data_IF_826043245132
#
_entry.id   IF_826043245132
#
_cell.length_a   1.000
_cell.length_b   1.000
_cell.length_c   1.000
_cell.angle_alpha   90.00
_cell.angle_beta   90.00
_cell.angle_gamma   90.00
#
_symmetry.space_group_name_H-M   'P 1'
#
loop_
_entity.id
_entity.type
_entity.pdbx_description
1 polymer ?
#
# COMPACT_ATOMS: atom_id res chain seq x y z
N UNK A 1 -3.51 0.60 -30.35
CA UNK A 1 -4.66 -0.19 -30.72
C UNK A 1 -6.16 0.07 -30.26
N UNK A 2 -6.98 0.53 -31.32
CA UNK A 2 -8.44 1.35 -30.46
C UNK A 2 -9.49 0.04 -30.24
N UNK A 3 -9.55 0.20 -28.80
CA UNK A 3 -9.85 -0.82 -28.31
C UNK A 3 -11.63 -0.97 -28.82
N UNK A 4 -12.11 -2.07 -29.66
CA UNK A 4 -13.15 -2.43 -29.87
C UNK A 4 -14.67 -2.30 -28.76
N UNK A 5 -15.35 -1.16 -28.72
CA UNK A 5 -16.42 -1.22 -27.93
C UNK A 5 -17.11 -2.18 -27.91
N UNK A 6 -18.06 -3.07 -27.01
CA UNK A 6 -19.08 -3.88 -27.01
C UNK A 6 -20.12 -3.46 -27.44
N UNK A 7 -21.07 -4.11 -28.20
CA UNK A 7 -22.42 -3.07 -28.50
C UNK A 7 -23.14 -2.72 -26.88
N UNK A 8 -23.74 -1.97 -27.26
CA UNK A 8 -24.72 -1.22 -26.10
C UNK A 8 -25.79 -2.07 -25.42
N UNK A 9 -26.10 -3.12 -26.29
CA UNK A 9 -26.85 -4.41 -25.52
C UNK A 9 -26.45 -4.36 -24.82
N UNK A 10 -24.84 -4.92 -25.04
CA UNK A 10 -24.23 -5.95 -24.50
C UNK A 10 -23.91 -5.65 -23.34
N UNK A 11 -23.19 -4.34 -23.43
CA UNK A 11 -23.24 -3.69 -21.69
C UNK A 11 -23.83 -3.78 -21.04
N UNK A 12 -25.30 -3.05 -21.24
CA UNK A 12 -26.38 -3.00 -20.35
C UNK A 12 -26.49 -4.65 -20.05
N UNK A 13 -26.67 -5.62 -20.66
CA UNK A 13 -26.93 -7.07 -20.16
C UNK A 13 -25.76 -7.14 -18.86
N UNK A 14 -24.35 -7.01 -19.29
CA UNK A 14 -23.38 -7.79 -18.51
C UNK A 14 -23.61 -6.29 -17.05
N UNK A 15 -23.64 -5.24 -17.25
CA UNK A 15 -23.78 -4.43 -16.00
C UNK A 15 -25.30 -4.86 -15.32
N UNK A 16 -26.40 -5.25 -15.86
CA UNK A 16 -27.63 -5.73 -15.09
C UNK A 16 -27.58 -7.14 -14.55
N UNK A 17 -26.73 -7.80 -14.91
CA UNK A 17 -26.06 -9.42 -14.84
C UNK A 17 -25.39 -9.06 -13.28
N UNK A 18 -24.01 -8.23 -13.37
CA UNK A 18 -23.37 -8.01 -12.60
C UNK A 18 -23.91 -7.27 -11.37
N UNK A 19 -24.93 -6.29 -11.65
CA UNK A 19 -25.59 -6.33 -9.94
C UNK A 19 -26.87 -6.92 -9.72
N UNK A 20 -27.17 -8.25 -10.41
CA UNK A 20 -28.38 -9.15 -9.59
C UNK A 20 -27.21 -10.45 -9.18
N UNK A 21 -25.96 -10.08 -9.69
CA UNK A 21 -24.85 -11.04 -8.87
C UNK A 21 -24.53 -10.39 -7.39
N UNK A 22 -24.33 -9.24 -7.44
CA UNK A 22 -24.21 -8.21 -6.41
C UNK A 22 -24.99 -8.36 -5.06
N UNK A 23 -26.31 -7.82 -5.30
CA UNK A 23 -27.34 -7.62 -4.76
C UNK A 23 -28.04 -8.44 -4.95
N UNK A 24 -28.64 -9.24 -4.35
CA UNK A 24 -29.93 -9.69 -3.81
C UNK A 24 -31.16 -9.30 -3.79
N UNK A 25 -31.20 -7.58 -3.63
CA UNK A 25 -32.39 -7.20 -3.98
C UNK A 25 -32.57 -6.38 -5.00
N UNK A 26 -31.84 -6.52 -6.20
CA UNK A 26 -31.90 -5.96 -7.76
C UNK A 26 -32.76 -6.85 -8.23
N UNK A 27 -32.97 -6.28 -8.99
CA UNK A 27 -34.45 -6.63 -9.92
C UNK A 27 -34.08 -8.38 -10.80
N UNK A 28 -35.38 -9.33 -10.66
CA UNK A 28 -34.50 -10.13 -11.39
C UNK A 28 -34.41 -10.15 -12.76
N UNK A 29 -33.35 -11.11 -13.09
CA UNK A 29 -32.73 -11.03 -14.70
C UNK A 29 -33.95 -12.27 -15.35
N UNK A 30 -34.51 -11.33 -16.32
CA UNK A 30 -35.17 -12.22 -17.59
C UNK A 30 -34.69 -13.63 -18.46
N UNK A 31 -34.83 -14.58 -18.06
CA UNK A 31 -34.39 -15.90 -18.55
C UNK A 31 -33.27 -16.38 -17.98
N UNK A 32 -33.20 -15.87 -16.57
CA UNK A 32 -32.16 -16.79 -15.84
C UNK A 32 -33.00 -17.18 -14.50
N UNK A 33 -32.77 -18.67 -13.96
CA UNK A 33 -33.30 -19.17 -13.14
C UNK A 33 -32.70 -18.18 -11.65
N UNK A 34 -33.88 -17.95 -10.71
CA UNK A 34 -33.29 -17.61 -9.57
C UNK A 34 -32.29 -18.60 -8.84
N UNK A 35 -32.58 -19.90 -8.72
CA UNK A 35 -31.42 -20.74 -8.28
C UNK A 35 -30.37 -20.39 -8.65
N UNK A 36 -30.26 -20.93 -10.03
CA UNK A 36 -28.69 -20.35 -10.57
C UNK A 36 -27.89 -19.35 -10.42
N UNK A 37 -28.90 -18.32 -10.40
CA UNK A 37 -28.37 -17.00 -9.78
C UNK A 37 -27.59 -16.60 -8.46
N UNK A 38 -28.50 -17.41 -7.88
CA UNK A 38 -28.03 -17.80 -6.04
C UNK A 38 -26.64 -18.35 -5.89
N UNK A 39 -26.99 -19.65 -6.68
CA UNK A 39 -25.08 -20.33 -6.63
C UNK A 39 -24.29 -19.67 -7.35
N UNK A 40 -24.40 -19.18 -8.07
CA UNK A 40 -23.43 -18.11 -8.98
C UNK A 40 -22.99 -16.45 -7.81
N UNK A 41 -24.28 -16.14 -7.08
CA UNK A 41 -24.08 -15.35 -6.36
C UNK A 41 -22.87 -15.55 -4.88
N UNK A 42 -22.69 -16.97 -4.59
CA UNK A 42 -22.36 -17.41 -3.32
C UNK A 42 -21.17 -17.30 -3.99
N UNK A 43 -20.86 -18.17 -4.94
CA UNK A 43 -19.77 -18.62 -5.18
C UNK A 43 -18.88 -17.57 -5.75
N UNK A 44 -19.30 -16.08 -6.32
CA UNK A 44 -18.51 -15.34 -6.52
C UNK A 44 -18.29 -14.23 -4.73
N UNK A 45 -19.06 -14.44 -4.30
CA UNK A 45 -19.06 -13.65 -2.93
C UNK A 45 -17.90 -14.77 -2.27
N UNK A 46 -17.83 -15.79 -2.37
CA UNK A 46 -16.88 -16.62 -1.29
C UNK A 46 -15.67 -16.65 -2.17
N UNK A 47 -15.36 -16.37 -2.89
CA UNK A 47 -13.80 -16.21 -3.93
C UNK A 47 -13.32 -14.98 -3.21
N UNK A 48 -14.43 -14.07 -3.43
CA UNK A 48 -13.86 -12.66 -3.07
C UNK A 48 -13.57 -12.35 -1.41
N UNK A 49 -14.24 -13.44 -0.64
CA UNK A 49 -14.07 -13.03 0.44
C UNK A 49 -12.68 -14.14 1.10
N UNK A 50 -12.59 -15.36 0.64
CA UNK A 50 -11.12 -16.19 0.75
C UNK A 50 -9.89 -14.81 0.08
N UNK A 51 -10.13 -14.56 -0.89
CA UNK A 51 -8.92 -13.31 -1.14
C UNK A 51 -8.99 -12.45 -0.77
N UNK A 52 -9.96 -11.79 -0.17
CA UNK A 52 -9.40 -10.49 1.58
C UNK A 52 -9.14 -11.33 2.72
N UNK A 53 -9.29 -12.34 2.61
CA UNK A 53 -9.14 -13.06 4.39
C UNK A 53 -7.57 -13.44 3.80
N UNK A 54 -7.30 -13.55 2.88
CA UNK A 54 -5.76 -14.25 3.01
C UNK A 54 -4.54 -12.75 2.51
N UNK A 55 -5.49 -11.82 1.72
CA UNK A 55 -4.62 -10.10 2.25
C UNK A 55 -5.07 -9.69 3.49
N UNK A 56 -6.06 -9.89 4.08
CA UNK A 56 -6.20 -8.88 5.54
C UNK A 56 -6.57 -9.81 6.24
N UNK A 57 -5.49 -10.51 7.18
CA UNK A 57 -5.66 -11.06 7.88
C UNK A 57 -6.01 -10.46 9.25
N UNK A 58 -5.34 -9.29 9.56
CA UNK A 58 -4.93 -8.86 11.02
C UNK A 58 -6.65 -7.88 10.66
N UNK A 59 -7.09 -6.81 9.79
CA UNK A 59 -7.93 -6.10 10.00
C UNK A 59 -8.78 -7.57 10.05
N UNK A 60 -9.19 -8.77 9.70
CA UNK A 60 -10.34 -9.82 9.69
C UNK A 60 -9.96 -10.61 11.30
N UNK A 61 -9.24 -10.23 11.77
CA UNK A 61 -9.09 -10.55 13.06
C UNK A 61 -9.79 -9.16 14.08
N UNK A 62 -9.52 -8.07 13.85
CA UNK A 62 -9.96 -6.76 14.72
C UNK A 62 -11.54 -6.86 14.52
N UNK A 63 -11.70 -7.01 13.24
CA UNK A 63 -13.44 -7.03 12.56
C UNK A 63 -13.90 -8.34 12.85
N UNK A 64 -13.79 -9.27 13.82
CA UNK A 64 -13.94 -10.52 13.86
C UNK A 64 -15.80 -10.86 13.77
N UNK A 65 -16.25 -10.20 14.43
CA UNK A 65 -18.04 -10.50 14.47
C UNK A 65 -18.29 -9.20 13.10
N UNK A 66 -17.76 -8.56 12.79
CA UNK A 66 -18.23 -7.44 11.38
C UNK A 66 -17.93 -7.77 10.33
N UNK A 67 -16.35 -8.77 10.51
CA UNK A 67 -15.46 -9.29 9.02
C UNK A 67 -16.75 -9.26 7.43
N UNK A 68 -17.32 -10.72 7.74
CA UNK A 68 -18.37 -10.82 6.63
C UNK A 68 -19.15 -10.09 6.35
N UNK A 69 -19.44 -9.02 7.09
CA UNK A 69 -20.54 -8.06 6.72
C UNK A 69 -19.96 -6.91 5.79
N UNK A 70 -18.89 -6.59 6.04
CA UNK A 70 -17.75 -5.48 5.82
C UNK A 70 -17.68 -5.76 4.21
N UNK A 71 -16.68 -7.27 3.97
CA UNK A 71 -16.76 -7.67 2.62
C UNK A 71 -18.14 -8.07 2.18
N UNK A 72 -19.44 -8.22 2.79
CA UNK A 72 -20.73 -8.02 1.88
C UNK A 72 -21.04 -6.63 1.29
N UNK A 73 -20.75 -6.00 2.14
CA UNK A 73 -21.42 -4.74 1.53
C UNK A 73 -19.92 -3.76 0.75
N UNK A 74 -18.71 -4.20 0.95
CA UNK A 74 -17.70 -4.16 -0.34
C UNK A 74 -18.12 -4.87 -1.62
N UNK A 75 -18.61 -6.12 -1.41
CA UNK A 75 -19.25 -6.52 -2.77
C UNK A 75 -20.30 -6.01 -3.39
N UNK A 76 -21.29 -5.54 -2.68
CA UNK A 76 -23.01 -5.07 -3.37
C UNK A 76 -22.54 -3.63 -3.65
N UNK A 77 -21.34 -2.67 -3.25
CA UNK A 77 -21.50 -1.28 -2.87
C UNK A 77 -20.47 -0.77 -3.62
N UNK A 78 -19.66 -1.70 -3.99
CA UNK A 78 -18.15 -1.03 -4.57
C UNK A 78 -17.91 -2.39 -5.94
N UNK A 79 -17.70 -1.27 -7.02
CA UNK A 79 -17.38 -1.85 -8.25
C UNK A 79 -16.05 -1.60 -8.61
N UNK A 80 -15.70 -2.58 -8.15
CA UNK A 80 -14.08 -3.18 -9.00
C UNK A 80 -13.76 -2.82 -10.39
N UNK A 81 -12.91 -2.01 -10.93
CA UNK A 81 -12.61 -1.59 -12.22
C UNK A 81 -11.66 -2.32 -13.42
N UNK A 82 -10.72 -3.70 -11.69
CA UNK A 82 -9.77 -4.39 -12.29
C UNK A 82 -10.66 -5.19 -12.59
N UNK A 83 -9.82 -6.30 -13.78
CA UNK A 83 -10.03 -7.87 -14.03
C UNK A 83 -8.92 -8.88 -13.17
N UNK A 84 -7.85 -7.50 -12.02
CA UNK A 84 -6.74 -8.57 -12.08
C UNK A 84 -7.10 -8.72 -10.39
N UNK A 85 -7.29 -10.23 -10.04
CA UNK A 85 -7.46 -10.64 -8.47
C UNK A 85 -6.30 -10.00 -7.31
N UNK A 86 -5.34 -9.77 -8.20
CA UNK A 86 -4.21 -9.34 -7.39
C UNK A 86 -3.79 -7.76 -6.78
N UNK A 87 -4.95 -6.80 -7.77
CA UNK A 87 -5.16 -5.63 -7.52
C UNK A 87 -6.41 -5.52 -6.65
N UNK A 88 -7.24 -6.24 -6.58
CA UNK A 88 -8.90 -6.87 -5.21
C UNK A 88 -8.30 -5.90 -4.26
N UNK A 89 -7.09 -6.30 -3.47
CA UNK A 89 -6.67 -5.52 -2.26
C UNK A 89 -6.77 -4.10 -2.44
N UNK A 90 -6.38 -3.57 -3.55
CA UNK A 90 -6.16 -2.42 -3.66
C UNK A 90 -7.54 -1.54 -3.05
N UNK A 91 -8.34 -1.88 -3.96
CA UNK A 91 -9.92 -1.86 -4.29
C UNK A 91 -10.37 -1.71 -3.24
N UNK A 92 -9.89 -3.00 -2.25
CA UNK A 92 -10.53 -2.43 -0.84
C UNK A 92 -10.21 -1.46 0.10
N UNK A 93 -8.59 -1.47 0.25
CA UNK A 93 -8.87 -0.06 0.50
C UNK A 93 -9.16 0.74 0.21
N UNK A 94 -9.32 0.95 -0.93
CA UNK A 94 -9.91 2.59 -1.55
C UNK A 94 -11.06 2.27 -1.16
N UNK A 95 -12.16 1.23 -1.37
CA UNK A 95 -13.26 1.52 -0.52
C UNK A 95 -13.32 1.79 1.13
N UNK A 96 -12.30 0.95 1.93
CA UNK A 96 -12.40 1.45 2.98
C UNK A 96 -12.38 3.13 3.77
N UNK A 97 -11.15 3.65 3.02
CA UNK A 97 -10.72 4.82 3.00
C UNK A 97 -11.95 6.00 2.62
N UNK A 98 -12.66 5.63 1.43
CA UNK A 98 -14.44 6.31 1.52
C UNK A 98 -15.28 5.90 2.11
N UNK A 99 -15.31 4.72 2.81
CA UNK A 99 -16.32 4.46 4.07
C UNK A 99 -15.68 5.05 5.06
N UNK A 100 -14.78 5.58 5.54
CA UNK A 100 -14.35 6.13 6.67
C UNK A 100 -14.47 8.15 6.66
N UNK A 101 -14.59 8.37 5.65
CA UNK A 101 -15.02 9.30 5.15
C UNK A 101 -16.25 9.77 5.34
N UNK A 102 -17.36 8.94 5.11
CA UNK A 102 -18.48 9.06 5.22
C UNK A 102 -19.17 9.16 6.90
N UNK A 103 -20.19 10.12 7.09
CA UNK A 103 -20.94 9.58 8.72
C UNK A 103 -21.91 8.99 8.00
N UNK A 104 -21.88 7.34 8.95
CA UNK A 104 -22.42 6.56 9.33
C UNK A 104 -22.85 5.96 10.43
N UNK A 105 -24.06 5.37 10.24
CA UNK A 105 -23.99 4.71 11.97
C UNK A 105 -23.79 4.38 12.65
N UNK A 106 -22.85 2.94 11.83
CA UNK A 106 -21.86 2.14 11.78
C UNK A 106 -20.55 2.52 11.86
N UNK A 107 -19.60 2.93 12.30
CA UNK A 107 -18.41 3.84 11.81
C UNK A 107 -17.38 2.58 11.73
N UNK A 108 -16.42 2.63 11.02
CA UNK A 108 -15.52 1.91 11.05
C UNK A 108 -14.01 2.28 11.63
N UNK A 109 -13.28 1.30 12.48
CA UNK A 109 -12.11 2.04 13.46
C UNK A 109 -11.42 3.07 12.53
N UNK A 110 -10.91 3.82 13.38
CA UNK A 110 -10.29 5.10 12.26
C UNK A 110 -8.57 4.58 12.22
N UNK A 111 -8.40 3.69 12.43
CA UNK A 111 -6.87 3.42 11.70
C UNK A 111 -7.29 2.33 10.79
N UNK A 112 -8.24 1.76 10.65
CA UNK A 112 -8.48 0.80 9.54
C UNK A 112 -8.06 1.04 8.14
N UNK A 113 -8.17 1.75 7.75
CA UNK A 113 -7.85 2.41 6.19
C UNK A 113 -6.35 2.15 6.49
N UNK A 114 -5.37 2.72 6.91
CA UNK A 114 -3.99 2.67 7.14
C UNK A 114 -3.64 1.52 7.66
N UNK A 115 -3.94 0.24 8.42
CA UNK A 115 -4.05 -1.10 8.72
C UNK A 115 -4.24 -1.21 7.13
N UNK A 116 -5.07 -1.44 6.45
CA UNK A 116 -5.54 -2.11 5.30
C UNK A 116 -4.62 -1.59 4.14
N UNK A 117 -3.75 -0.22 4.11
CA UNK A 117 -2.90 0.10 3.50
C UNK A 117 -1.83 -0.61 3.87
N UNK A 118 -1.34 -1.21 5.13
CA UNK A 118 -0.13 -1.37 5.40
C UNK A 118 -0.20 -2.98 5.51
N UNK A 119 -1.48 -3.86 5.33
CA UNK A 119 -0.94 -5.63 5.00
C UNK A 119 -1.18 -5.35 2.97
N UNK A 120 -2.14 -4.13 2.13
CA UNK A 120 -1.83 -4.38 1.06
C UNK A 120 -0.21 -4.33 0.39
N UNK A 121 0.34 -3.33 1.00
CA UNK A 121 1.92 -2.93 0.52
C UNK A 121 2.58 -4.39 0.74
N UNK A 122 2.46 -4.84 2.20
CA UNK A 122 3.16 -6.65 1.78
C UNK A 122 3.07 -7.19 0.82
N UNK A 123 1.29 -7.22 0.41
CA UNK A 123 1.23 -8.09 -1.15
C UNK A 123 1.80 -7.72 -2.24
N UNK A 124 1.37 -5.58 -2.60
CA UNK A 124 1.60 -4.90 -3.44
C UNK A 124 3.39 -5.13 -3.88
N UNK A 125 3.93 -5.25 -2.61
CA UNK A 125 5.54 -5.73 -2.91
C UNK A 125 6.09 -7.48 -3.62
N UNK A 126 5.18 -8.07 -2.35
CA UNK A 126 5.68 -9.34 -3.23
C UNK A 126 5.04 -9.85 -4.72
N UNK A 127 4.38 -9.13 -5.10
CA UNK A 127 3.80 -9.45 -6.27
C UNK A 127 4.77 -8.84 -7.28
N UNK A 128 5.29 -7.42 -6.97
CA UNK A 128 5.75 -6.54 -7.83
C UNK A 128 7.00 -6.98 -8.70
N UNK A 129 6.57 -6.67 -10.15
CA UNK A 129 7.53 -6.78 -11.26
C UNK A 129 8.90 -6.22 -11.12
N UNK A 130 8.94 -5.03 -10.79
CA UNK A 130 10.01 -4.22 -10.39
C UNK A 130 11.39 -4.80 -9.89
N UNK A 131 12.32 -5.06 -10.48
CA UNK A 131 13.27 -5.24 -10.07
C UNK A 131 14.47 -4.59 -9.51
N UNK A 132 15.46 -5.30 -9.01
CA UNK A 132 16.80 -4.21 -8.24
C UNK A 132 17.40 -3.53 -9.64
N UNK A 133 17.90 -2.41 -9.20
CA UNK A 133 18.60 -1.34 -10.35
C UNK A 133 19.77 -2.54 -10.68
N UNK A 134 20.33 -2.09 -12.10
CA UNK A 134 21.59 -3.17 -12.08
C UNK A 134 22.66 -2.87 -11.68
N UNK A 135 23.52 -3.80 -11.20
CA UNK A 135 24.64 -3.42 -10.51
C UNK A 135 25.18 -2.61 -10.33
N UNK A 136 25.16 -1.68 -9.27
CA UNK A 136 25.83 -0.54 -8.79
C UNK A 136 26.57 -1.06 -7.93
N UNK A 137 28.41 -0.94 -8.42
CA UNK A 137 29.33 -1.42 -7.71
C UNK A 137 29.19 0.05 -6.64
N UNK A 138 30.18 -0.50 -5.32
CA UNK A 138 30.19 0.39 -4.48
C UNK A 138 31.14 1.41 -4.96
N UNK A 139 30.84 2.69 -5.21
CA UNK A 139 31.73 3.73 -5.52
C UNK A 139 32.86 3.61 -4.77
N UNK A 140 34.27 3.68 -5.72
CA UNK A 140 35.74 3.41 -4.80
C UNK A 140 35.56 4.75 -4.44
N UNK A 141 34.96 5.83 -4.55
CA UNK A 141 35.48 7.21 -4.06
C UNK A 141 34.49 7.80 -2.77
N UNK A 142 33.61 7.29 -2.54
CA UNK A 142 32.55 7.40 -1.41
C UNK A 142 31.10 8.09 -2.05
N UNK A 143 30.21 8.19 -1.00
CA UNK A 143 28.66 8.71 -2.07
C UNK A 143 28.36 9.81 -2.09
N UNK A 144 29.05 10.69 -1.36
CA UNK A 144 29.04 12.00 -1.44
C UNK A 144 28.59 12.92 -2.16
N UNK A 145 28.77 12.77 -4.14
CA UNK A 145 29.17 13.14 -5.04
C UNK A 145 28.74 12.32 -6.47
N UNK A 146 28.12 11.81 -5.80
CA UNK A 146 26.98 10.06 -6.52
C UNK A 146 25.46 10.49 -6.67
N UNK A 147 24.80 10.72 -7.94
CA UNK A 147 23.74 10.57 -7.59
C UNK A 147 23.15 9.26 -7.08
N UNK A 148 21.87 9.66 -6.09
CA UNK A 148 21.34 8.22 -5.25
C UNK A 148 20.10 7.98 -6.86
N UNK A 149 19.68 6.36 -6.45
CA UNK A 149 18.52 6.07 -7.02
C UNK A 149 18.13 5.14 -6.07
N UNK A 150 16.66 5.60 -5.75
CA UNK A 150 16.09 4.61 -4.70
C UNK A 150 15.86 3.23 -5.52
N UNK A 151 15.87 2.36 -4.82
CA UNK A 151 14.95 0.96 -4.96
C UNK A 151 14.08 0.47 -4.88
N UNK A 152 13.23 0.12 -6.24
CA UNK A 152 11.69 0.06 -6.42
C UNK A 152 10.88 -0.76 -5.98
N UNK A 153 11.57 -1.50 -5.08
CA UNK A 153 11.03 -2.59 -4.46
C UNK A 153 11.60 -1.96 -2.67
N UNK A 154 11.90 -0.40 -1.92
CA UNK A 154 11.96 -0.34 -1.24
C UNK A 154 11.17 0.93 -0.94
N UNK A 155 9.93 1.11 0.08
CA UNK A 155 8.67 1.94 -0.16
C UNK A 155 9.17 3.00 1.56
N UNK A 156 9.26 4.21 1.59
CA UNK A 156 8.88 4.82 2.62
C UNK A 156 7.54 5.38 3.14
N UNK A 157 7.04 4.51 3.95
CA UNK A 157 5.35 5.00 4.46
C UNK A 157 5.26 5.90 5.64
N UNK A 158 4.51 6.49 6.18
CA UNK A 158 4.11 7.00 6.99
C UNK A 158 2.72 6.69 7.44
N UNK A 159 2.54 6.22 8.81
CA UNK A 159 0.96 6.24 9.41
C UNK A 159 1.21 6.93 10.31
N UNK A 160 -0.40 7.92 10.46
CA UNK A 160 -0.89 8.23 12.02
C UNK A 160 -0.90 6.87 13.13
N UNK A 161 -1.15 6.08 12.59
CA UNK A 161 -1.78 4.81 13.34
C UNK A 161 -0.43 3.89 13.80
N UNK A 162 0.34 3.01 14.71
CA UNK A 162 0.90 1.87 14.78
C UNK A 162 0.59 0.86 13.97
N UNK A 163 0.33 0.76 12.96
CA UNK A 163 -0.27 -0.32 12.50
C UNK A 163 0.65 -1.66 12.02
N UNK A 164 1.92 -1.18 12.23
CA UNK A 164 2.54 -2.78 12.86
C UNK A 164 2.36 -3.66 13.66
N UNK A 165 1.81 -2.70 14.83
CA UNK A 165 1.50 -3.51 16.33
C UNK A 165 -0.17 -3.99 16.36
N UNK A 166 -0.96 -3.37 15.45
CA UNK A 166 -2.25 -3.70 15.50
C UNK A 166 -2.56 -5.39 15.24
N UNK A 167 -3.17 -6.22 15.93
CA UNK A 167 -3.17 -7.35 15.87
C UNK A 167 -3.52 -7.81 17.60
N UNK A 168 -3.02 -7.41 18.16
CA UNK A 168 -3.27 -7.69 20.23
C UNK A 168 -4.04 -6.42 20.71
N UNK A 169 -3.53 -5.64 21.31
CA UNK A 169 -4.76 -4.35 21.96
C UNK A 169 -4.57 -3.53 20.84
N UNK A 170 -5.95 -3.41 20.29
CA UNK A 170 -6.19 -2.53 19.89
C UNK A 170 -6.08 -0.77 20.18
N UNK A 171 -5.48 0.09 19.56
CA UNK A 171 -5.62 1.12 20.17
C UNK A 171 -6.05 2.16 19.84
N UNK A 172 -6.76 2.95 21.05
CA UNK A 172 -7.70 4.01 21.31
C UNK A 172 -7.55 5.14 20.63
N UNK A 173 -5.99 5.79 20.75
CA UNK A 173 -5.80 7.40 19.89
C UNK A 173 -4.83 6.87 19.17
N UNK A 174 -4.26 7.92 18.20
CA UNK A 174 -3.50 7.84 17.72
C UNK A 174 -1.93 8.41 18.37
N UNK A 175 -0.22 8.04 18.55
CA UNK A 175 0.27 8.44 19.20
C UNK A 175 0.59 10.26 18.29
N UNK A 176 1.12 10.88 19.28
CA UNK A 176 1.17 12.65 18.95
C UNK A 176 2.80 12.20 17.61
N UNK A 177 3.24 11.52 17.62
CA UNK A 177 4.49 11.02 16.22
C UNK A 177 3.67 10.07 15.38
N UNK A 178 4.16 10.33 14.15
CA UNK A 178 3.40 9.43 13.20
C UNK A 178 4.73 8.00 13.06
N UNK A 179 3.95 6.97 12.85
CA UNK A 179 4.94 5.79 12.59
C UNK A 179 5.24 5.64 11.12
N UNK A 180 7.04 5.70 11.08
CA UNK A 180 7.33 5.89 9.71
C UNK A 180 8.20 4.22 9.93
N UNK A 181 7.76 3.72 9.05
CA UNK A 181 8.00 2.27 8.54
C UNK A 181 9.26 2.57 6.89
N UNK A 182 9.58 1.80 6.97
CA UNK A 182 10.33 1.29 5.56
C UNK A 182 9.47 -0.13 5.00
N UNK A 183 9.00 -0.40 4.12
CA UNK A 183 8.95 -2.04 3.37
C UNK A 183 9.84 -2.12 2.34
N UNK A 184 10.09 -3.22 2.19
CA UNK A 184 11.31 -3.66 1.07
C UNK A 184 11.07 -5.02 0.71
N UNK A 185 10.97 -5.43 -0.36
CA UNK A 185 11.12 -7.02 -0.17
C UNK A 185 12.56 -6.98 -0.60
N UNK A 186 13.39 -7.95 0.30
CA UNK A 186 14.61 -8.55 -0.20
C UNK A 186 15.59 -9.24 -1.50
N UNK A 187 15.96 -9.62 -0.95
CA UNK A 187 16.31 -10.39 -2.77
C UNK A 187 16.37 -12.04 -1.97
N UNK A 188 15.77 -12.72 -1.30
CA UNK A 188 15.24 -13.74 -1.07
C UNK A 188 13.73 -13.65 -0.91
N UNK A 189 13.65 -12.54 -1.67
CA UNK A 189 11.89 -12.45 -1.86
C UNK A 189 10.81 -12.27 -0.90
N UNK A 190 11.25 -11.67 0.15
CA UNK A 190 10.96 -11.77 1.69
C UNK A 190 10.64 -10.89 2.00
N UNK A 191 8.90 -9.55 1.69
CA UNK A 191 8.72 -8.42 2.44
C UNK A 191 8.91 -8.27 3.80
N UNK A 192 9.72 -7.22 4.29
CA UNK A 192 10.14 -6.79 5.62
C UNK A 192 10.26 -5.29 5.90
N UNK A 193 9.16 -5.17 6.58
CA UNK A 193 9.07 -3.87 7.85
C UNK A 193 9.80 -3.39 8.90
N UNK A 194 10.43 -2.15 8.62
CA UNK A 194 11.48 -1.83 9.43
C UNK A 194 11.17 -0.27 10.04
N UNK A 195 11.20 0.24 11.00
CA UNK A 195 10.74 1.38 12.15
C UNK A 195 12.04 2.08 11.27
N UNK A 196 11.52 3.30 10.57
CA UNK A 196 12.14 4.52 10.78
C UNK A 196 12.91 5.71 11.36
N UNK A 197 13.64 6.44 11.78
CA UNK A 197 13.73 7.59 12.64
C UNK A 197 13.26 8.59 11.34
N UNK A 198 12.93 9.89 11.63
CA UNK A 198 12.66 10.49 10.71
C UNK A 198 13.91 11.24 9.80
N UNK A 199 14.90 11.16 10.21
CA UNK A 199 16.16 11.27 9.09
C UNK A 199 15.83 10.24 7.92
N UNK A 200 16.30 9.19 8.72
CA UNK A 200 16.22 8.02 7.84
C UNK A 200 14.74 8.01 6.64
N UNK A 201 13.41 8.48 7.24
CA UNK A 201 12.87 8.35 6.76
C UNK A 201 12.49 9.53 5.63
N UNK A 202 13.00 11.15 5.75
CA UNK A 202 13.02 12.31 4.91
C UNK A 202 14.45 11.87 3.79
N UNK A 203 15.37 11.35 4.05
CA UNK A 203 16.11 11.18 3.31
C UNK A 203 15.90 9.76 2.06
N UNK A 204 15.08 8.81 2.75
CA UNK A 204 14.34 8.06 1.50
C UNK A 204 13.65 8.64 1.05
N UNK A 205 12.84 9.23 1.53
CA UNK A 205 11.29 10.09 0.57
C UNK A 205 12.56 10.81 -0.61
N UNK A 206 13.52 12.08 0.15
CA UNK A 206 14.16 12.95 -0.99
C UNK A 206 14.75 11.95 -1.97
N UNK A 207 15.52 10.97 -1.91
CA UNK A 207 15.82 10.12 -2.96
C UNK A 207 14.80 9.31 -3.59
N UNK A 208 13.98 8.81 -3.37
CA UNK A 208 12.87 8.52 -4.18
C UNK A 208 11.77 9.66 -5.07
N UNK A 209 11.81 11.01 -4.56
CA UNK A 209 11.08 12.25 -5.37
C UNK A 209 12.33 12.68 -6.39
N UNK A 210 13.67 12.50 -6.02
CA UNK A 210 14.69 13.31 -6.71
C UNK A 210 15.88 12.39 -7.02
N UNK A 211 15.80 11.55 -8.46
CA UNK A 211 16.70 10.35 -8.71
C UNK A 211 18.11 11.22 -9.26
N UNK A 212 18.23 12.13 -9.28
CA UNK A 212 19.41 12.71 -10.07
C UNK A 212 20.44 13.46 -9.18
N UNK A 213 20.26 13.66 -7.84
CA UNK A 213 20.62 14.58 -6.94
C UNK A 213 22.07 13.39 -6.15
N UNK A 214 23.04 14.16 -5.69
CA UNK A 214 23.91 13.46 -4.48
C UNK A 214 23.54 13.24 -3.32
N UNK A 215 24.14 12.55 -2.93
CA UNK A 215 23.84 12.16 -1.54
C UNK A 215 23.79 13.46 -0.87
N UNK A 216 25.27 14.26 -0.96
CA UNK A 216 25.20 16.05 -0.29
C UNK A 216 24.05 16.65 -0.60
N UNK A 217 23.75 16.49 -1.83
CA UNK A 217 22.26 17.38 -2.29
C UNK A 217 21.05 17.41 -1.49
N UNK A 218 20.64 15.47 -1.25
CA UNK A 218 19.76 15.05 -0.73
C UNK A 218 20.11 15.59 1.18
N UNK A 219 20.98 15.52 2.01
CA UNK A 219 21.61 15.89 3.36
C UNK A 219 21.40 17.12 3.59
N UNK A 220 22.20 17.98 2.48
CA UNK A 220 21.75 19.15 2.50
C UNK A 220 19.98 19.94 2.11
N UNK A 221 19.43 19.26 1.77
CA UNK A 221 17.71 18.82 1.50
C UNK A 221 16.90 18.93 2.44
N UNK A 222 17.57 17.82 3.05
CA UNK A 222 16.58 17.32 4.43
C UNK A 222 17.03 18.44 5.91
N UNK A 223 18.40 18.61 5.87
CA UNK A 223 18.69 19.74 7.09
C UNK A 223 17.99 20.86 6.68
N UNK A 224 17.74 21.61 5.46
CA UNK A 224 16.83 22.50 5.76
C UNK A 224 15.45 21.75 6.39
N UNK A 225 15.09 21.04 5.42
CA UNK A 225 12.97 20.85 5.77
C UNK A 225 13.23 20.58 7.29
N UNK A 226 13.98 20.05 7.70
CA UNK A 226 14.23 19.87 9.56
C UNK A 226 14.67 20.55 10.69
N UNK A 227 15.16 22.22 9.64
CA UNK A 227 14.99 23.36 10.66
C UNK A 227 16.59 23.04 11.05
N UNK A 228 17.70 22.34 10.75
CA UNK A 228 19.12 22.07 11.11
C UNK A 228 20.05 22.78 10.33
N UNK A 229 20.40 24.01 11.23
CA UNK A 229 21.64 24.87 10.94
C UNK A 229 22.36 25.12 11.59
N UNK A 230 23.31 25.88 11.82
CA UNK A 230 24.67 26.41 12.31
C UNK A 230 25.82 24.89 13.01
N UNK A 231 26.08 25.14 13.85
CA UNK A 231 27.21 24.05 14.52
C UNK A 231 26.70 22.53 14.50
N UNK A 232 25.40 22.62 14.85
CA UNK A 232 24.72 21.13 14.65
C UNK A 232 24.50 20.32 12.96
N UNK A 233 24.96 21.36 11.84
CA UNK A 233 24.69 20.75 10.46
C UNK A 233 25.65 19.94 10.31
N UNK A 234 27.03 20.05 10.77
CA UNK A 234 28.33 19.09 10.39
C UNK A 234 28.22 18.29 10.95
N UNK A 235 27.37 17.74 12.56
CA UNK A 235 27.28 16.37 12.89
C UNK A 235 26.18 15.93 11.88
N UNK A 236 25.10 16.83 11.42
CA UNK A 236 23.56 15.85 10.77
C UNK A 236 24.39 15.23 9.60
N UNK A 237 25.13 16.60 8.63
CA UNK A 237 25.68 15.97 7.31
C UNK A 237 26.60 14.22 8.12
N UNK A 238 27.48 14.35 8.71
CA UNK A 238 28.21 13.24 9.11
C UNK A 238 27.19 12.07 9.20
N UNK A 239 26.04 12.13 10.00
CA UNK A 239 25.34 11.39 10.74
C UNK A 239 24.48 10.51 9.53
N UNK A 240 23.59 11.70 8.92
CA UNK A 240 22.86 11.54 7.93
C UNK A 240 23.74 10.48 6.51
N UNK A 241 24.95 10.90 6.31
CA UNK A 241 25.67 10.18 5.43
C UNK A 241 25.90 8.67 6.18
N UNK A 242 26.25 8.76 7.17
CA UNK A 242 26.56 7.25 7.67
C UNK A 242 25.01 6.22 7.31
N UNK A 243 23.68 7.29 7.61
CA UNK A 243 22.91 6.61 7.16
C UNK A 243 22.40 5.97 6.06
N UNK A 244 23.05 6.92 4.97
CA UNK A 244 22.66 6.64 3.18
C UNK A 244 23.94 5.69 3.26
N UNK A 245 24.79 5.17 3.81
CA UNK A 245 25.80 4.00 3.47
C UNK A 245 25.22 2.80 4.30
N UNK A 246 24.41 2.76 5.41
CA UNK A 246 23.93 1.44 5.73
C UNK A 246 22.46 1.44 4.31
N UNK A 247 22.69 2.72 4.07
CA UNK A 247 20.96 2.24 3.07
C UNK A 247 21.13 1.69 1.72
N UNK A 248 22.56 1.94 1.45
CA UNK A 248 23.23 1.52 0.33
C UNK A 248 23.82 -0.44 0.38
N UNK A 249 24.23 -0.27 1.64
CA UNK A 249 24.96 -2.09 1.94
C UNK A 249 23.37 -2.56 2.56
N UNK A 250 22.21 -2.30 2.48
CA UNK A 250 20.71 -2.93 2.49
C UNK A 250 19.79 -3.07 1.31
N UNK A 251 20.64 -2.31 0.36
CA UNK A 251 20.22 -2.38 -0.61
C UNK A 251 18.17 -1.84 -1.12
N UNK A 252 18.60 -0.69 -0.13
CA UNK A 252 17.53 -0.04 0.17
C UNK A 252 17.61 1.21 -1.15
N UNK A 253 18.97 1.97 -1.13
CA UNK A 253 19.17 2.63 -2.28
C UNK A 253 20.48 2.19 -2.42
N UNK A 254 20.42 3.27 -3.78
CA UNK A 254 21.87 2.53 -4.83
C UNK A 254 22.53 4.04 -5.21
N UNK A 255 23.63 4.01 -5.61
CA UNK A 255 24.28 5.09 -6.41
C UNK A 255 25.04 4.48 -7.95
N UNK A 256 24.01 5.73 -8.42
CA UNK A 256 24.31 5.59 -10.17
C UNK A 256 26.02 5.79 -10.79
N UNK A 257 25.46 4.74 -11.68
CA UNK A 257 26.95 4.29 -12.23
C UNK A 257 27.93 5.68 -12.65
#
# INVERSE_FOLDING_TARGET
>A
MSRVQAPAALRDHQLRMGRCLRDPEAAAMAGVLPRRLAVYRELLFNNMAELLQANFPVIRQVMAGRWEALVRDFFRDHRCTTPLFTEIGQEFHRYLCRRAERATQDPLPAFLPELAHYEWVELALSISEDAYPGATARPAGGIDDRPLVPNPLAWALAYRWPVHRIGGELPGAPPAEPTLLLARRTRDHQVRFTELGIVAFELLRSVSQARQRTARQHLARVARRLGVAGPALATFMAQGRSTLERMLEQDIVFAAA
#
